data_IF_646825999900
#
_entry.id   IF_646825999900
#
_cell.length_a   1.000
_cell.length_b   1.000
_cell.length_c   1.000
_cell.angle_alpha   90.00
_cell.angle_beta   90.00
_cell.angle_gamma   90.00
#
_symmetry.space_group_name_H-M   'P 1'
#
loop_
_entity.id
_entity.type
_entity.pdbx_description
1 polymer ?
#
# COMPACT_ATOMS: atom_id res chain seq x y z
N UNK A 1 -18.43 -11.84 -20.66
CA UNK A 1 -19.49 -11.33 -19.38
C UNK A 1 -19.97 -13.09 -19.33
N UNK A 2 -19.76 -13.67 -18.56
CA UNK A 2 -20.62 -14.68 -17.92
C UNK A 2 -19.91 -16.34 -18.87
N UNK A 3 -18.50 -16.56 -18.08
CA UNK A 3 -18.40 -18.45 -18.55
C UNK A 3 -19.37 -18.58 -16.79
N UNK A 4 -20.00 -18.85 -17.14
CA UNK A 4 -20.65 -19.69 -16.02
C UNK A 4 -20.09 -20.91 -15.73
N UNK A 5 -19.16 -20.49 -14.39
CA UNK A 5 -18.89 -21.94 -13.69
C UNK A 5 -19.93 -22.88 -13.90
N UNK A 6 -19.99 -24.19 -13.77
CA UNK A 6 -20.97 -25.08 -13.69
C UNK A 6 -21.05 -24.72 -12.23
N UNK A 7 -22.16 -24.98 -11.29
CA UNK A 7 -22.76 -24.84 -10.29
C UNK A 7 -21.68 -24.96 -8.84
N UNK A 8 -21.29 -26.66 -9.36
CA UNK A 8 -20.32 -27.22 -8.59
C UNK A 8 -18.93 -26.26 -8.45
N UNK A 9 -18.78 -26.24 -9.69
CA UNK A 9 -17.55 -25.18 -9.62
C UNK A 9 -17.37 -23.53 -8.82
N UNK A 10 -18.56 -23.40 -9.05
CA UNK A 10 -18.80 -21.99 -8.07
C UNK A 10 -18.63 -22.17 -7.19
N UNK A 11 -19.07 -23.41 -5.93
CA UNK A 11 -19.11 -23.98 -5.10
C UNK A 11 -17.63 -23.68 -4.02
N UNK A 12 -17.14 -24.85 -5.13
CA UNK A 12 -15.65 -24.50 -4.65
C UNK A 12 -14.49 -23.44 -4.81
N UNK A 13 -14.82 -22.39 -5.88
CA UNK A 13 -14.55 -21.32 -5.73
C UNK A 13 -14.69 -20.15 -4.84
N UNK A 14 -15.90 -20.56 -4.55
CA UNK A 14 -16.68 -19.79 -3.13
C UNK A 14 -16.38 -20.38 -1.73
N UNK A 15 -16.06 -21.52 -1.23
CA UNK A 15 -15.12 -22.24 -0.08
C UNK A 15 -13.81 -21.63 -0.35
N UNK A 16 -13.13 -21.83 -1.65
CA UNK A 16 -11.16 -20.89 -1.82
C UNK A 16 -11.35 -19.54 -1.16
N UNK A 17 -12.39 -18.83 -1.65
CA UNK A 17 -12.14 -17.78 -1.31
C UNK A 17 -12.54 -17.31 0.25
N UNK A 18 -13.48 -18.07 0.38
CA UNK A 18 -14.01 -18.44 2.55
C UNK A 18 -12.87 -18.46 3.08
N UNK A 19 -11.90 -19.52 2.46
CA UNK A 19 -11.05 -19.12 3.09
C UNK A 19 -10.21 -18.12 4.37
N UNK A 20 -10.36 -18.71 5.22
CA UNK A 20 -9.17 -17.30 6.47
C UNK A 20 -7.92 -16.53 6.27
N UNK A 21 -7.18 -17.58 5.26
CA UNK A 21 -6.13 -16.89 4.40
C UNK A 21 -5.97 -15.54 3.53
N UNK A 22 -7.84 -15.54 2.82
CA UNK A 22 -7.95 -14.61 1.92
C UNK A 22 -8.67 -13.37 1.98
N UNK A 23 -9.22 -13.59 3.47
CA UNK A 23 -9.73 -12.88 4.62
C UNK A 23 -8.31 -11.12 5.10
N UNK A 24 -7.62 -11.28 4.12
CA UNK A 24 -6.83 -10.10 4.77
C UNK A 24 -6.96 -8.55 4.65
N UNK A 25 -7.91 -8.14 5.96
CA UNK A 25 -8.21 -7.05 6.56
C UNK A 25 -6.93 -5.88 5.64
N UNK A 26 -7.42 -5.58 4.38
CA UNK A 26 -6.62 -4.55 3.82
C UNK A 26 -6.86 -3.32 4.98
N UNK A 27 -5.63 -3.03 5.55
CA UNK A 27 -5.84 -1.56 6.24
C UNK A 27 -5.96 -0.59 5.00
N UNK A 28 -6.99 0.34 5.47
CA UNK A 28 -7.34 1.34 4.78
C UNK A 28 -6.32 2.29 4.37
N UNK A 29 -6.10 2.45 2.91
CA UNK A 29 -4.59 3.57 2.29
C UNK A 29 -5.03 4.48 2.65
N UNK A 30 -3.98 4.74 3.88
CA UNK A 30 -4.01 6.57 4.40
C UNK A 30 -2.94 7.65 3.26
N UNK A 31 -3.58 7.84 2.57
CA UNK A 31 -2.73 9.06 1.01
C UNK A 31 -2.27 9.77 2.14
N UNK A 32 -2.70 10.81 3.14
CA UNK A 32 -2.11 11.64 4.13
C UNK A 32 -0.79 11.59 5.02
N UNK A 33 -1.00 9.74 5.11
CA UNK A 33 0.44 9.55 5.83
C UNK A 33 1.70 9.15 5.15
N UNK A 34 1.29 8.83 3.71
CA UNK A 34 2.37 8.71 2.71
C UNK A 34 3.20 10.04 2.35
N UNK A 35 2.31 11.12 1.90
CA UNK A 35 2.73 12.58 1.41
C UNK A 35 3.41 12.58 2.61
N UNK A 36 3.16 12.93 3.77
CA UNK A 36 3.75 13.58 5.24
C UNK A 36 5.19 12.91 5.01
N UNK A 37 5.19 11.56 5.06
CA UNK A 37 7.13 10.85 5.30
C UNK A 37 7.31 11.85 3.96
N UNK A 38 6.71 12.04 2.90
CA UNK A 38 7.68 12.01 1.53
C UNK A 38 7.99 13.56 1.96
N UNK A 39 7.04 14.37 2.42
CA UNK A 39 7.21 16.00 2.70
C UNK A 39 8.60 15.93 3.43
N UNK A 40 8.24 15.30 4.87
CA UNK A 40 9.40 15.24 5.98
C UNK A 40 10.63 14.45 5.12
N UNK A 41 10.93 13.93 4.70
CA UNK A 41 12.08 12.92 3.92
C UNK A 41 12.76 14.46 3.03
N UNK A 42 11.60 15.19 2.00
CA UNK A 42 12.34 16.24 1.43
C UNK A 42 12.72 17.22 1.97
N UNK A 43 12.08 17.66 3.00
CA UNK A 43 12.21 18.77 3.95
C UNK A 43 13.93 18.50 4.91
N UNK A 44 14.34 17.34 5.31
CA UNK A 44 15.11 16.94 6.26
C UNK A 44 16.37 16.91 5.17
N UNK A 45 16.48 16.24 4.04
CA UNK A 45 17.53 15.97 2.73
C UNK A 45 17.85 17.26 2.47
N UNK A 46 16.94 18.40 2.00
CA UNK A 46 17.25 20.02 1.93
C UNK A 46 17.60 20.69 2.83
N UNK A 47 17.44 20.45 3.86
CA UNK A 47 18.27 21.42 5.04
C UNK A 47 19.26 20.69 5.51
N UNK A 48 19.61 19.12 5.27
CA UNK A 48 20.70 18.63 5.69
C UNK A 48 21.85 19.04 4.47
N UNK A 49 21.37 19.39 3.51
CA UNK A 49 22.34 19.76 1.91
C UNK A 49 22.34 21.15 2.54
N UNK A 50 21.58 22.41 3.01
CA UNK A 50 22.07 23.26 3.11
C UNK A 50 23.19 23.40 4.48
N UNK A 51 23.04 22.65 5.43
CA UNK A 51 23.70 22.89 6.40
C UNK A 51 25.05 22.31 6.00
N UNK A 52 25.39 21.30 5.13
CA UNK A 52 26.66 20.55 4.38
C UNK A 52 26.93 21.88 3.67
N UNK A 53 26.48 22.47 2.30
CA UNK A 53 26.92 23.74 1.93
C UNK A 53 27.28 24.87 3.20
N UNK A 54 26.87 25.02 4.13
CA UNK A 54 27.02 25.69 4.83
C UNK A 54 28.51 25.72 5.46
N UNK A 55 28.86 24.30 6.36
CA UNK A 55 29.91 23.93 6.82
C UNK A 55 31.31 24.10 5.49
N UNK A 56 30.90 23.57 4.92
CA UNK A 56 32.12 23.57 3.76
C UNK A 56 32.22 24.89 2.93
N UNK A 57 31.49 26.15 3.39
CA UNK A 57 31.82 27.50 3.07
C UNK A 57 32.88 28.14 3.57
#
# INVERSE_FOLDING_TARGET
MTSRLKPEDQQRVEEYLQLSQHRVERKPFRPWLLLCVVLVAVIGLGLLSRLLSYLTL
#
